data_IF_644211261399
#
_entry.id   IF_644211261399
#
_cell.length_a   1.000
_cell.length_b   1.000
_cell.length_c   1.000
_cell.angle_alpha   90.00
_cell.angle_beta   90.00
_cell.angle_gamma   90.00
#
_symmetry.space_group_name_H-M   'P 1'
#
loop_
_entity.id
_entity.type
_entity.pdbx_description
1 polymer ?
#
# COMPACT_ATOMS: atom_id res chain seq x y z
N UNK A 1 34.79 27.22 -5.05
CA UNK A 1 34.49 25.90 -4.13
C UNK A 1 33.26 25.42 -3.67
N UNK A 2 32.59 24.39 -4.00
CA UNK A 2 30.94 24.25 -4.05
C UNK A 2 30.53 23.61 -3.07
N UNK A 3 29.84 23.86 -2.35
CA UNK A 3 28.81 23.29 -1.50
C UNK A 3 26.98 22.90 -2.46
N UNK A 4 27.34 21.62 -2.57
CA UNK A 4 26.54 21.27 -3.49
C UNK A 4 25.41 20.55 -2.54
N UNK A 5 24.56 22.07 -2.24
CA UNK A 5 23.48 21.83 -1.03
C UNK A 5 22.86 20.54 -1.38
N UNK A 6 22.84 19.48 -0.54
CA UNK A 6 21.92 18.36 -0.09
C UNK A 6 21.05 18.75 -0.21
N UNK A 7 19.76 18.90 -1.06
CA UNK A 7 17.99 18.60 -0.92
C UNK A 7 17.81 17.71 0.01
N UNK A 8 17.17 18.43 1.24
CA UNK A 8 17.24 17.50 2.10
C UNK A 8 15.31 17.24 2.06
N UNK A 9 14.47 16.36 1.37
CA UNK A 9 13.36 16.10 1.02
C UNK A 9 12.85 15.46 2.20
N UNK A 10 11.58 16.23 2.51
CA UNK A 10 10.96 15.53 3.66
C UNK A 10 9.92 14.59 3.30
N UNK A 11 9.41 13.82 3.90
CA UNK A 11 8.49 12.59 4.04
C UNK A 11 7.04 12.76 3.78
N UNK A 12 6.83 12.56 2.35
CA UNK A 12 5.12 12.32 1.99
C UNK A 12 4.25 11.99 3.00
N UNK A 13 4.85 10.91 3.46
CA UNK A 13 3.38 10.38 4.71
C UNK A 13 3.24 11.32 6.01
N UNK A 14 4.54 11.97 6.87
CA UNK A 14 4.51 12.11 7.62
C UNK A 14 4.52 13.53 7.67
N UNK A 15 5.16 14.17 6.84
CA UNK A 15 5.48 15.13 6.88
C UNK A 15 6.37 16.26 7.74
N UNK A 16 6.73 15.75 8.93
CA UNK A 16 7.73 15.86 9.62
C UNK A 16 9.46 15.68 9.89
N UNK A 17 9.56 14.71 9.07
CA UNK A 17 11.24 14.26 8.80
C UNK A 17 11.73 13.93 7.68
N UNK A 18 12.92 13.66 7.41
CA UNK A 18 13.81 13.74 6.33
C UNK A 18 13.26 12.68 5.93
N UNK A 19 13.19 12.15 4.67
CA UNK A 19 12.99 11.26 3.43
C UNK A 19 13.75 11.02 2.82
N UNK A 20 13.77 9.96 2.02
CA UNK A 20 15.10 8.97 1.08
C UNK A 20 14.34 8.60 -0.02
N UNK A 21 14.38 8.47 -1.26
CA UNK A 21 13.44 7.98 -2.68
C UNK A 21 13.30 6.43 -1.88
N UNK A 22 12.26 6.14 -2.08
CA UNK A 22 11.74 4.64 -1.74
C UNK A 22 11.20 4.36 -3.05
N UNK A 23 11.07 3.09 -3.36
CA UNK A 23 10.76 2.71 -4.33
C UNK A 23 9.33 1.66 -3.99
N UNK A 24 7.99 1.50 -4.30
CA UNK A 24 6.91 1.21 -3.99
C UNK A 24 5.86 0.79 -5.50
N UNK A 25 5.84 -0.60 -5.02
CA UNK A 25 5.22 -0.56 -6.83
C UNK A 25 5.16 -0.45 -7.76
N UNK A 26 6.16 0.32 -7.83
CA UNK A 26 7.26 0.67 -9.10
C UNK A 26 7.07 2.31 -9.11
N UNK A 27 6.50 2.86 -8.86
CA UNK A 27 6.35 4.52 -7.80
C UNK A 27 7.26 4.85 -6.96
N UNK A 28 8.05 5.52 -6.87
CA UNK A 28 8.90 6.43 -6.21
C UNK A 28 8.13 7.65 -5.38
N UNK A 29 8.57 7.14 -4.24
CA UNK A 29 8.31 7.69 -3.11
C UNK A 29 8.85 8.62 -2.16
N UNK A 30 9.50 9.80 -1.63
CA UNK A 30 10.04 10.33 -0.68
C UNK A 30 9.77 9.47 0.43
N UNK A 31 9.67 9.22 1.61
CA UNK A 31 9.46 8.50 2.55
C UNK A 31 10.40 8.79 3.77
N UNK A 32 10.08 8.53 4.89
CA UNK A 32 11.26 8.50 6.15
C UNK A 32 11.04 6.75 6.43
N UNK A 33 12.06 6.51 6.90
CA UNK A 33 12.38 4.95 7.27
C UNK A 33 11.48 4.48 7.98
N UNK A 34 10.36 4.52 9.00
CA UNK A 34 9.18 4.43 10.09
C UNK A 34 8.57 4.44 8.80
N UNK A 35 8.03 5.63 8.09
CA UNK A 35 6.92 5.41 7.25
C UNK A 35 7.02 4.35 6.11
N UNK A 36 7.98 3.93 6.22
CA UNK A 36 8.42 2.99 4.65
C UNK A 36 8.41 1.48 5.66
N UNK A 37 8.74 1.52 6.57
CA UNK A 37 8.64 0.04 7.14
C UNK A 37 7.34 -0.53 7.63
N UNK A 38 6.26 0.83 7.99
CA UNK A 38 4.65 0.82 7.96
C UNK A 38 4.19 0.39 6.67
N UNK A 39 4.70 0.98 5.58
CA UNK A 39 4.01 0.54 4.31
C UNK A 39 4.58 -1.24 3.76
N UNK A 40 5.55 -1.48 4.03
CA UNK A 40 6.03 -2.75 3.84
C UNK A 40 5.04 -3.97 4.86
N UNK A 41 5.05 -3.46 6.21
CA UNK A 41 4.57 -4.01 6.87
C UNK A 41 2.64 -4.67 6.28
N UNK A 42 2.25 -3.49 5.95
CA UNK A 42 0.59 -3.34 5.16
C UNK A 42 0.39 -3.95 4.41
N UNK A 43 1.47 -3.76 3.69
CA UNK A 43 1.16 -4.94 2.31
C UNK A 43 1.92 -5.96 2.44
N UNK A 44 2.70 -6.49 3.34
CA UNK A 44 2.83 -7.99 3.45
C UNK A 44 1.23 -8.45 4.09
N UNK A 45 1.22 -8.02 5.03
CA UNK A 45 -0.44 -8.40 6.15
C UNK A 45 -1.76 -8.08 5.04
N UNK A 46 -1.47 -7.33 3.93
CA UNK A 46 -2.65 -7.44 2.72
C UNK A 46 -2.45 -8.73 1.92
N UNK A 47 -1.19 -9.58 1.67
CA UNK A 47 -0.87 -10.24 0.70
C UNK A 47 -0.81 -11.96 1.65
N UNK A 48 -0.67 -11.47 2.81
CA UNK A 48 -1.20 -12.76 3.62
C UNK A 48 -2.82 -12.95 3.80
N UNK A 49 -3.72 -12.21 3.86
CA UNK A 49 -5.04 -12.04 3.58
C UNK A 49 -5.39 -12.79 2.67
N UNK A 50 -4.89 -11.77 1.37
CA UNK A 50 -5.47 -12.16 -0.27
C UNK A 50 -5.15 -13.94 -0.34
N UNK A 51 -3.67 -14.12 0.13
CA UNK A 51 -3.46 -15.77 0.01
C UNK A 51 -4.34 -16.62 0.75
N UNK A 52 -4.78 -16.34 1.77
CA UNK A 52 -5.74 -16.84 2.95
C UNK A 52 -6.98 -16.96 1.72
N UNK A 53 -7.41 -15.94 1.69
CA UNK A 53 -8.63 -16.00 0.84
C UNK A 53 -8.76 -16.77 0.10
N UNK A 54 -7.20 -16.97 -1.16
CA UNK A 54 -7.48 -17.76 -2.51
C UNK A 54 -7.25 -19.31 -1.98
N UNK A 55 -6.87 -19.49 -0.89
CA UNK A 55 -6.75 -20.61 -0.47
C UNK A 55 -8.12 -21.83 -0.15
N UNK A 56 -8.92 -20.33 0.61
CA UNK A 56 -10.80 -21.03 1.11
C UNK A 56 -10.86 -20.97 -0.26
N UNK A 57 -11.01 -20.24 -1.52
CA UNK A 57 -11.71 -20.17 -2.74
C UNK A 57 -11.59 -21.65 -3.60
N UNK A 58 -10.03 -22.14 -3.31
CA UNK A 58 -9.63 -23.20 -3.80
C UNK A 58 -9.74 -24.54 -3.15
N UNK A 59 -10.34 -24.73 -1.96
CA UNK A 59 -10.53 -25.68 -1.13
C UNK A 59 -12.16 -25.62 -1.59
N UNK A 60 -12.98 -26.13 -2.24
CA UNK A 60 -14.19 -26.09 -2.02
C UNK A 60 -15.05 -26.05 -0.73
N UNK A 61 -15.38 -25.33 -0.13
CA UNK A 61 -16.73 -25.21 0.13
C UNK A 61 -17.86 -23.68 -0.37
N UNK A 62 -18.64 -24.24 -1.31
CA UNK A 62 -19.33 -23.46 -1.89
C UNK A 62 -19.99 -23.21 -0.49
N UNK A 63 -19.69 -21.52 0.27
CA UNK A 63 -20.98 -21.66 1.41
C UNK A 63 -21.47 -20.29 1.44
N UNK A 64 -22.06 -19.84 1.09
CA UNK A 64 -22.62 -18.57 0.67
C UNK A 64 -21.75 -17.60 0.18
N UNK A 65 -21.84 -16.92 -0.90
CA UNK A 65 -21.86 -15.46 -1.43
C UNK A 65 -23.00 -15.44 -1.95
N UNK A 66 -24.54 -14.76 -1.31
CA UNK A 66 -25.47 -14.19 -1.99
C UNK A 66 -24.20 -12.98 -2.72
N UNK A 67 -25.07 -13.32 -3.88
CA UNK A 67 -24.61 -12.00 -5.22
C UNK A 67 -25.51 -10.87 -4.54
N UNK A 68 -25.65 -10.18 -3.69
CA UNK A 68 -26.00 -9.06 -3.71
C UNK A 68 -25.63 -8.02 -4.97
N UNK A 69 -26.13 -8.18 -6.91
CA UNK A 69 -26.16 -7.31 -7.33
C UNK A 69 -26.71 -6.55 -7.06
N UNK A 70 -25.36 -5.49 -6.18
CA UNK A 70 -26.00 -3.89 -6.29
C UNK A 70 -26.41 -3.37 -7.69
N UNK A 71 -27.32 -3.29 -8.14
CA UNK A 71 -27.83 -1.95 -8.75
C UNK A 71 -26.90 -0.98 -8.91
N UNK A 72 -26.33 -0.68 -10.21
CA UNK A 72 -25.56 -0.18 -11.22
C UNK A 72 -26.60 1.47 -11.43
N UNK A 73 -26.50 2.15 -9.77
CA UNK A 73 -27.45 3.26 -10.37
C UNK A 73 -26.31 4.41 -10.86
N UNK A 74 -26.26 4.77 -12.23
CA UNK A 74 -25.56 5.58 -13.06
C UNK A 74 -26.19 7.14 -12.32
N UNK A 75 -25.49 8.26 -12.25
CA UNK A 75 -25.76 9.68 -11.95
C UNK A 75 -26.42 9.92 -10.05
N UNK A 76 -25.43 10.17 -9.42
CA UNK A 76 -25.11 11.62 -8.89
C UNK A 76 -23.53 11.81 -8.23
#
# INVERSE_FOLDING_TARGET
MGEVGREVYVCYACRSRPARARSIGGTRYFLCDECYELHKRANRQMMEYLNQRRSSFRRGTCSGFEEVSGKRDPFF
#
